data_IF_638271069788
#
_entry.id   IF_638271069788
#
_cell.length_a   1.000
_cell.length_b   1.000
_cell.length_c   1.000
_cell.angle_alpha   90.00
_cell.angle_beta   90.00
_cell.angle_gamma   90.00
#
_symmetry.space_group_name_H-M   'P 1'
#
loop_
_entity.id
_entity.type
_entity.pdbx_description
1 polymer ?
#
# COMPACT_ATOMS: atom_id res chain seq x y z
N UNK A 1 13.79 -20.78 -9.17
CA UNK A 1 14.32 -19.52 -9.20
C UNK A 1 14.49 -18.57 -9.76
N UNK A 2 13.87 -18.74 -10.85
CA UNK A 2 13.55 -17.46 -11.71
C UNK A 2 12.50 -16.08 -10.61
N UNK A 3 11.32 -16.74 -10.18
CA UNK A 3 10.57 -15.91 -9.44
C UNK A 3 11.07 -15.34 -8.54
N UNK A 4 12.19 -15.85 -7.77
CA UNK A 4 12.77 -14.92 -6.26
C UNK A 4 13.54 -13.94 -6.88
N UNK A 5 14.11 -13.83 -7.98
CA UNK A 5 14.53 -12.95 -9.11
C UNK A 5 14.28 -11.52 -9.19
N UNK A 6 12.55 -12.25 -9.53
CA UNK A 6 12.09 -11.26 -10.00
C UNK A 6 11.50 -10.14 -9.22
N UNK A 7 11.15 -10.65 -7.56
CA UNK A 7 10.68 -10.59 -6.58
C UNK A 7 11.85 -9.51 -6.05
N UNK A 8 12.73 -9.74 -5.73
CA UNK A 8 14.12 -9.40 -5.58
C UNK A 8 14.32 -8.13 -5.87
N UNK A 9 14.37 -8.03 -7.53
CA UNK A 9 14.36 -7.08 -8.49
C UNK A 9 13.00 -5.68 -8.37
N UNK A 10 12.04 -6.51 -7.89
CA UNK A 10 11.06 -5.59 -7.58
C UNK A 10 10.54 -4.91 -6.29
N UNK A 11 11.89 -5.96 -5.35
CA UNK A 11 11.55 -5.24 -4.17
C UNK A 11 12.73 -3.43 -4.30
N UNK A 12 13.66 -4.22 -4.62
CA UNK A 12 15.07 -3.14 -5.39
C UNK A 12 14.31 -2.09 -5.79
N UNK A 13 13.38 -2.43 -6.87
CA UNK A 13 12.92 -1.01 -7.71
C UNK A 13 11.95 -0.06 -6.59
N UNK A 14 11.44 -0.74 -5.57
CA UNK A 14 10.61 0.10 -4.97
C UNK A 14 11.12 0.61 -3.76
N UNK A 15 12.59 0.33 -3.32
CA UNK A 15 13.76 0.90 -2.47
C UNK A 15 14.24 1.93 -3.29
N UNK A 16 14.19 1.89 -4.96
CA UNK A 16 15.18 2.82 -5.13
C UNK A 16 13.99 4.01 -6.04
N UNK A 17 12.78 3.90 -6.51
CA UNK A 17 12.09 4.94 -6.42
C UNK A 17 11.63 5.80 -5.08
N UNK A 18 11.65 4.76 -3.55
CA UNK A 18 11.89 5.68 -2.58
C UNK A 18 12.89 6.39 -2.22
N UNK A 19 14.19 6.17 -2.74
CA UNK A 19 15.21 6.97 -2.54
C UNK A 19 15.59 7.91 -3.67
N UNK A 20 14.96 8.14 -4.72
CA UNK A 20 14.90 8.81 -6.00
C UNK A 20 13.83 9.88 -5.89
N UNK A 21 13.16 9.60 -5.52
CA UNK A 21 11.66 10.46 -5.54
C UNK A 21 11.99 11.78 -4.71
N UNK A 22 12.82 12.66 -4.74
CA UNK A 22 13.18 13.93 -4.23
C UNK A 22 11.98 15.16 -4.72
N UNK A 23 11.29 14.73 -5.59
CA UNK A 23 10.13 16.17 -6.02
C UNK A 23 8.65 15.61 -6.14
N UNK A 24 8.55 14.38 -6.60
CA UNK A 24 7.12 13.87 -7.10
C UNK A 24 6.60 12.30 -6.51
N UNK A 25 6.38 13.11 -4.80
CA UNK A 25 6.49 11.66 -3.91
C UNK A 25 5.14 10.84 -3.81
N UNK A 26 4.01 11.50 -4.65
CA UNK A 26 2.65 10.88 -3.87
C UNK A 26 2.12 10.06 -5.01
N UNK A 27 2.13 10.30 -6.24
CA UNK A 27 1.50 9.35 -7.30
C UNK A 27 2.44 8.04 -7.31
N UNK A 28 3.88 8.33 -7.31
CA UNK A 28 5.09 7.42 -7.17
C UNK A 28 4.64 6.50 -6.41
N UNK A 29 4.82 6.69 -4.96
CA UNK A 29 4.24 5.86 -3.82
C UNK A 29 3.39 4.97 -3.47
N UNK A 30 2.57 5.82 -3.98
CA UNK A 30 1.30 4.89 -3.99
C UNK A 30 0.53 4.19 -5.05
N UNK A 31 1.37 3.89 -6.31
CA UNK A 31 1.87 3.20 -7.62
C UNK A 31 2.39 1.81 -6.95
N UNK A 32 3.88 2.27 -6.35
CA UNK A 32 4.89 1.49 -5.58
C UNK A 32 3.97 0.30 -4.56
N UNK A 33 3.26 1.05 -4.24
CA UNK A 33 2.00 -0.04 -3.20
C UNK A 33 0.96 -0.85 -3.64
N UNK A 34 0.66 0.14 -4.61
CA UNK A 34 -0.17 -1.23 -5.79
C UNK A 34 0.73 -2.15 -6.29
N UNK A 35 1.65 -1.62 -7.02
CA UNK A 35 2.76 -2.86 -7.35
C UNK A 35 3.20 -3.40 -6.57
N UNK A 36 2.98 -3.30 -5.29
CA UNK A 36 3.76 -4.41 -4.56
C UNK A 36 2.34 -5.40 -4.00
N UNK A 37 1.44 -4.89 -4.15
CA UNK A 37 0.08 -5.92 -3.84
C UNK A 37 -0.39 -6.37 -5.26
N UNK A 38 -0.42 -5.99 -6.18
CA UNK A 38 -0.71 -6.71 -7.82
C UNK A 38 0.75 -7.80 -7.86
N UNK A 39 2.39 -7.60 -7.34
CA UNK A 39 2.92 -8.54 -7.01
C UNK A 39 2.69 -9.60 -6.01
N UNK A 40 2.59 -9.18 -5.01
CA UNK A 40 2.16 -9.83 -3.59
C UNK A 40 1.08 -11.12 -4.35
N UNK A 41 -0.09 -10.61 -4.87
CA UNK A 41 -0.82 -11.72 -5.17
C UNK A 41 -1.06 -12.20 -6.18
N UNK A 42 0.18 -11.62 -7.47
CA UNK A 42 1.18 -12.99 -8.32
C UNK A 42 1.81 -14.01 -7.65
N UNK A 43 2.50 -13.44 -6.94
CA UNK A 43 3.54 -14.80 -5.98
C UNK A 43 2.62 -15.49 -5.15
N UNK A 44 1.11 -15.08 -4.89
CA UNK A 44 0.14 -16.24 -4.25
C UNK A 44 -0.40 -16.90 -5.20
N UNK A 45 -0.48 -16.57 -6.43
CA UNK A 45 -1.66 -17.57 -7.34
C UNK A 45 -0.36 -18.41 -8.05
N UNK A 46 1.10 -18.04 -8.06
CA UNK A 46 2.04 -19.05 -8.42
C UNK A 46 2.55 -20.14 -7.37
N UNK A 47 2.22 -19.68 -5.73
CA UNK A 47 2.12 -20.80 -5.17
C UNK A 47 1.15 -21.61 -4.41
N UNK A 48 -0.24 -20.84 -4.68
CA UNK A 48 -1.17 -21.76 -5.01
C UNK A 48 -1.28 -23.13 -5.42
N UNK A 49 -1.23 -23.78 -6.62
CA UNK A 49 -0.31 -24.62 -7.44
C UNK A 49 0.19 -25.87 -6.45
N UNK A 50 0.65 -24.75 -5.69
CA UNK A 50 2.17 -25.90 -5.07
C UNK A 50 1.63 -26.56 -3.65
N UNK A 51 -0.18 -26.72 -3.05
CA UNK A 51 0.01 -26.77 -2.08
C UNK A 51 -0.29 -28.51 -1.82
N UNK A 52 -0.23 -28.99 -2.54
CA UNK A 52 0.33 -30.69 -2.52
C UNK A 52 1.41 -30.88 -2.27
N UNK A 53 2.30 -30.14 -2.12
CA UNK A 53 4.29 -30.10 -1.34
C UNK A 53 4.45 -30.26 -0.11
N UNK A 54 4.85 -30.90 0.54
CA UNK A 54 5.55 -30.14 2.29
C UNK A 54 6.16 -29.11 2.44
N UNK A 55 6.71 -28.64 1.19
CA UNK A 55 7.36 -26.84 1.40
C UNK A 55 6.62 -25.60 0.45
N UNK A 56 5.53 -25.84 0.02
CA UNK A 56 4.97 -24.82 -0.35
C UNK A 56 4.18 -23.85 0.87
N UNK A 57 4.37 -22.42 -0.17
CA UNK A 57 3.65 -21.15 0.62
C UNK A 57 5.00 -20.97 1.85
N UNK A 58 6.04 -21.35 2.20
CA UNK A 58 7.42 -20.85 2.70
C UNK A 58 8.02 -19.86 2.25
N UNK A 59 8.25 -19.62 0.97
CA UNK A 59 8.40 -18.93 0.47
C UNK A 59 7.72 -17.52 0.26
N UNK A 60 6.24 -17.90 -0.38
CA UNK A 60 5.19 -16.87 0.55
C UNK A 60 5.27 -16.06 1.55
N UNK A 61 5.12 -16.58 3.28
CA UNK A 61 5.28 -16.53 3.76
C UNK A 61 6.61 -15.79 4.39
N UNK A 62 7.91 -16.10 4.04
CA UNK A 62 8.89 -15.22 3.97
C UNK A 62 8.92 -14.02 3.36
N UNK A 63 8.33 -14.07 1.95
CA UNK A 63 8.64 -12.73 1.43
C UNK A 63 7.38 -12.14 2.21
N UNK A 64 5.91 -12.70 3.09
CA UNK A 64 4.79 -11.44 3.19
C UNK A 64 5.17 -10.59 4.50
N UNK A 65 6.44 -11.39 5.54
CA UNK A 65 6.40 -11.00 6.50
C UNK A 65 7.78 -10.33 6.52
N UNK A 66 9.05 -10.13 5.29
CA UNK A 66 10.17 -9.22 5.80
C UNK A 66 10.11 -8.45 4.26
N UNK A 67 9.59 -8.24 3.63
CA UNK A 67 9.05 -7.44 2.35
C UNK A 67 7.56 -6.99 2.35
N UNK A 68 6.45 -7.16 2.68
CA UNK A 68 5.38 -6.86 2.35
C UNK A 68 5.06 -6.42 3.53
N UNK A 69 5.04 -6.90 5.18
CA UNK A 69 3.95 -6.67 5.76
C UNK A 69 5.42 -5.00 6.20
N UNK A 70 6.53 -5.19 6.65
CA UNK A 70 7.23 -3.74 6.80
C UNK A 70 7.16 -2.68 5.73
N UNK A 71 6.96 -2.86 4.61
CA UNK A 71 6.67 -1.70 3.20
C UNK A 71 5.36 -1.48 3.94
N UNK A 72 4.41 -2.15 3.75
CA UNK A 72 2.91 -1.84 4.45
C UNK A 72 2.67 -0.83 5.28
N UNK A 73 3.45 -1.12 6.81
CA UNK A 73 2.82 -0.74 7.71
C UNK A 73 3.99 0.57 7.36
N UNK A 74 5.11 0.95 7.16
CA UNK A 74 5.56 2.36 6.63
C UNK A 74 4.92 2.91 5.45
N UNK A 75 4.22 2.67 4.73
CA UNK A 75 3.77 3.57 3.54
C UNK A 75 2.12 3.71 4.03
N UNK A 76 1.41 2.72 5.40
CA UNK A 76 0.49 3.28 5.92
C UNK A 76 0.51 4.59 6.48
N UNK A 77 2.02 4.27 7.74
CA UNK A 77 1.84 5.23 8.20
C UNK A 77 2.47 6.76 8.12
N UNK A 78 2.85 6.49 6.95
CA UNK A 78 3.08 7.57 6.27
C UNK A 78 2.06 8.05 5.32
N UNK A 79 1.48 7.31 4.82
CA UNK A 79 0.07 8.15 4.22
C UNK A 79 -1.20 9.16 5.52
N UNK A 80 -1.25 7.92 6.31
CA UNK A 80 -1.90 8.36 7.45
C UNK A 80 -1.45 9.89 8.15
N UNK A 81 -0.04 10.15 8.51
CA UNK A 81 0.36 11.38 8.87
C UNK A 81 0.54 12.59 7.69
N UNK A 82 0.68 11.93 6.26
CA UNK A 82 0.24 13.15 5.34
C UNK A 82 -0.92 13.93 5.53
N UNK A 83 -2.12 13.13 5.36
CA UNK A 83 -3.50 13.25 5.40
C UNK A 83 -3.77 13.77 6.42
N UNK A 84 -3.20 13.63 7.96
CA UNK A 84 -3.39 14.30 8.67
C UNK A 84 -3.00 16.23 8.47
N UNK A 85 -1.74 16.07 7.82
CA UNK A 85 -1.26 17.49 7.76
C UNK A 85 -2.01 17.73 6.82
N UNK A 86 -2.50 17.36 5.32
CA UNK A 86 -3.27 17.76 4.27
C UNK A 86 -4.57 18.48 4.82
N UNK A 87 -5.47 17.56 5.44
CA UNK A 87 -6.82 18.05 6.46
C UNK A 87 -6.54 19.44 7.09
N UNK A 88 -5.57 19.57 7.82
CA UNK A 88 -5.15 20.89 8.38
C UNK A 88 -5.46 21.90 7.53
N UNK A 89 -5.01 21.79 6.51
CA UNK A 89 -4.74 23.16 5.15
C UNK A 89 -6.12 22.81 4.68
N UNK A 90 -6.35 21.98 4.44
CA UNK A 90 -7.55 21.93 3.55
C UNK A 90 -8.63 21.11 3.62
N UNK A 91 -10.02 21.59 4.39
CA UNK A 91 -11.02 20.85 4.47
C UNK A 91 -12.15 20.62 4.23
N UNK A 92 -11.95 19.70 2.88
CA UNK A 92 -12.75 18.86 1.83
C UNK A 92 -13.41 17.59 2.35
N UNK A 93 -14.39 16.97 1.76
CA UNK A 93 -15.43 16.14 1.57
C UNK A 93 -14.67 14.77 1.58
N UNK A 94 -13.68 15.01 0.45
CA UNK A 94 -12.50 14.28 -0.26
C UNK A 94 -10.87 13.82 0.13
N UNK A 95 -11.13 14.73 1.56
CA UNK A 95 -10.10 15.19 2.49
C UNK A 95 -10.62 13.61 3.54
N UNK A 96 -11.59 14.26 3.88
CA UNK A 96 -12.09 13.41 5.15
C UNK A 96 -12.14 11.66 4.79
N UNK A 97 -12.91 11.61 3.73
CA UNK A 97 -12.60 10.01 2.95
C UNK A 97 -11.38 9.53 3.15
N UNK A 98 -10.71 10.67 2.25
CA UNK A 98 -9.59 10.02 2.45
C UNK A 98 -8.63 9.72 3.64
N UNK A 99 -9.04 10.38 4.24
CA UNK A 99 -8.42 10.09 6.09
C UNK A 99 -8.90 8.63 6.80
N UNK A 100 -10.41 8.74 6.45
CA UNK A 100 -11.14 7.64 6.94
C UNK A 100 -10.84 6.36 6.45
N UNK A 101 -10.53 6.34 5.33
CA UNK A 101 -10.07 5.12 4.41
C UNK A 101 -8.47 4.87 4.76
N UNK A 102 -7.53 5.62 5.05
CA UNK A 102 -6.25 5.22 5.49
C UNK A 102 -6.03 5.20 6.63
N UNK A 103 -6.70 5.50 7.57
CA UNK A 103 -6.91 4.91 8.92
C UNK A 103 -7.47 3.61 8.87
N UNK A 104 -8.43 3.11 8.20
CA UNK A 104 -8.94 1.89 8.03
C UNK A 104 -7.69 1.20 7.66
N UNK A 105 -6.71 1.57 6.46
CA UNK A 105 -5.55 0.55 5.67
C UNK A 105 -4.63 0.65 6.79
N UNK A 106 -4.21 1.68 7.66
CA UNK A 106 -3.27 1.61 9.08
C UNK A 106 -3.61 0.44 9.75
N UNK A 107 -5.05 0.22 10.21
CA UNK A 107 -5.69 -0.23 11.32
C UNK A 107 -5.36 -1.85 10.65
N UNK A 108 -5.70 -2.00 9.25
CA UNK A 108 -5.04 -3.26 8.74
C UNK A 108 -4.22 -4.14 9.04
N UNK A 109 -3.05 -3.02 8.55
CA UNK A 109 -1.76 -3.29 8.87
C UNK A 109 -1.46 -3.18 10.02
N UNK A 110 -1.68 -3.33 10.56
CA UNK A 110 -1.33 -3.80 12.45
C UNK A 110 -2.29 -5.21 12.46
N UNK A 111 -3.49 -4.84 12.55
CA UNK A 111 -4.50 -6.85 12.09
C UNK A 111 -3.09 -7.88 11.33
N UNK A 112 -2.72 -7.13 10.29
CA UNK A 112 -1.41 -7.85 9.17
C UNK A 112 -0.50 -8.73 9.84
N UNK A 113 -0.10 -7.71 11.18
CA UNK A 113 1.33 -7.44 11.71
C UNK A 113 0.73 -8.74 12.70
N UNK A 114 -0.58 -8.91 13.38
CA UNK A 114 -0.74 -9.52 14.17
C UNK A 114 -1.04 -10.91 14.08
N UNK A 115 -1.74 -11.13 12.67
CA UNK A 115 -1.94 -12.09 11.93
C UNK A 115 -0.64 -13.09 11.76
N UNK A 116 0.56 -12.27 11.13
CA UNK A 116 1.85 -12.45 11.05
C UNK A 116 2.44 -13.21 12.21
N UNK A 117 2.43 -12.83 13.22
CA UNK A 117 2.82 -13.34 14.63
C UNK A 117 2.23 -14.10 15.23
N UNK A 118 0.63 -14.65 15.49
CA UNK A 118 0.13 -15.91 15.28
C UNK A 118 0.69 -16.63 13.98
N UNK A 119 0.75 -16.78 12.97
CA UNK A 119 1.25 -17.80 12.05
C UNK A 119 2.75 -18.17 12.62
N UNK A 120 3.58 -17.39 12.62
CA UNK A 120 4.78 -17.94 12.96
C UNK A 120 4.92 -18.29 14.47
N UNK A 121 3.95 -18.00 15.77
CA UNK A 121 3.91 -19.00 16.65
C UNK A 121 3.28 -19.96 17.15
N UNK A 122 2.20 -20.42 16.11
CA UNK A 122 0.94 -21.30 16.33
C UNK A 122 0.79 -22.04 15.34
N UNK A 123 1.27 -22.25 13.83
CA UNK A 123 1.49 -22.48 13.03
C UNK A 123 -0.18 -23.03 12.84
N UNK A 124 -1.22 -22.34 12.35
CA UNK A 124 -2.93 -22.98 12.17
C UNK A 124 -3.22 -22.34 10.48
N UNK A 125 -3.41 -23.11 9.51
CA UNK A 125 -3.86 -23.08 8.67
C UNK A 125 -5.17 -22.05 8.32
N UNK A 126 -5.88 -22.03 9.29
CA UNK A 126 -6.92 -20.75 9.19
C UNK A 126 -6.38 -19.44 9.21
N UNK A 127 -5.23 -19.20 9.72
CA UNK A 127 -4.76 -17.58 9.52
C UNK A 127 -3.89 -17.05 8.52
N UNK A 128 -3.55 -18.25 7.48
CA UNK A 128 -3.12 -18.46 6.29
C UNK A 128 -4.04 -17.52 5.45
N UNK A 129 -5.27 -18.41 5.53
CA UNK A 129 -6.68 -17.77 4.75
C UNK A 129 -7.28 -16.48 5.20
N UNK A 130 -7.18 -15.82 6.27
CA UNK A 130 -7.27 -14.53 7.02
C UNK A 130 -6.47 -13.61 6.10
N UNK A 131 -4.72 -14.19 6.27
CA UNK A 131 -3.86 -13.30 5.58
C UNK A 131 -4.15 -12.96 3.88
N UNK A 132 -4.69 -14.31 3.17
CA UNK A 132 -5.18 -13.52 1.60
C UNK A 132 -6.62 -12.96 1.59
N UNK A 133 -7.40 -12.75 2.63
CA UNK A 133 -8.50 -11.63 3.01
C UNK A 133 -7.69 -10.76 3.38
N UNK A 134 -7.08 -10.31 4.32
CA UNK A 134 -6.41 -9.03 4.48
C UNK A 134 -6.05 -8.38 3.28
N UNK A 135 -5.40 -9.07 2.53
CA UNK A 135 -4.29 -8.80 1.42
C UNK A 135 -5.25 -8.52 0.61
N UNK A 136 -6.69 -8.73 -0.05
CA UNK A 136 -7.66 -8.67 -0.99
C UNK A 136 -8.02 -7.08 -0.54
N UNK A 137 -8.12 -7.03 0.84
CA UNK A 137 -8.98 -5.51 1.55
C UNK A 137 -8.12 -4.61 1.39
N UNK A 138 -6.30 -4.96 1.97
CA UNK A 138 -5.33 -3.62 1.58
C UNK A 138 -5.40 -3.35 -0.13
N UNK A 139 -5.61 -4.52 -0.75
CA UNK A 139 -5.44 -4.00 -2.67
C UNK A 139 -6.55 -3.45 -3.11
N UNK A 140 -7.80 -3.69 -2.20
CA UNK A 140 -8.77 -2.48 -2.67
C UNK A 140 -9.04 -1.23 -2.27
N UNK A 141 -8.36 -1.16 -0.70
CA UNK A 141 -8.24 0.14 -0.29
C UNK A 141 -7.14 0.89 -0.76
N UNK A 142 -6.21 0.45 -1.29
CA UNK A 142 -5.12 0.75 -1.93
C UNK A 142 -5.36 1.63 -3.05
N UNK A 143 -6.60 0.74 -3.97
CA UNK A 143 -6.63 0.89 -5.15
C UNK A 143 -7.57 2.87 -4.83
N UNK A 144 -8.75 2.34 -4.48
CA UNK A 144 -9.32 3.49 -3.76
C UNK A 144 -8.63 4.87 -3.33
N UNK A 145 -7.37 4.61 -2.54
CA UNK A 145 -7.12 5.96 -2.15
C UNK A 145 -6.39 6.56 -3.28
N UNK A 146 -5.92 5.57 -4.05
CA UNK A 146 -5.20 6.10 -5.58
C UNK A 146 -6.23 7.10 -6.56
N UNK A 147 -7.28 6.89 -6.92
CA UNK A 147 -8.41 6.96 -7.60
C UNK A 147 -8.63 8.18 -7.10
N UNK A 148 -9.22 8.22 -5.39
CA UNK A 148 -9.80 9.58 -4.88
C UNK A 148 -8.67 10.49 -4.68
N UNK A 149 -7.56 10.35 -4.16
CA UNK A 149 -6.15 10.75 -3.93
C UNK A 149 -5.73 11.84 -5.31
N UNK A 150 -5.66 11.06 -6.54
CA UNK A 150 -5.87 11.72 -7.78
C UNK A 150 -6.71 12.84 -8.51
N UNK A 151 -8.32 12.65 -7.64
CA UNK A 151 -9.13 13.34 -7.96
C UNK A 151 -9.10 14.57 -7.62
N UNK A 152 -8.21 14.30 -5.93
CA UNK A 152 -8.62 15.52 -5.19
C UNK A 152 -6.89 16.44 -5.47
N UNK A 153 -6.39 16.26 -6.12
CA UNK A 153 -4.96 16.79 -6.58
C UNK A 153 -5.58 17.56 -8.24
N UNK A 154 -6.47 16.90 -8.60
CA UNK A 154 -7.15 17.85 -9.94
C UNK A 154 -7.71 18.82 -9.77
N UNK A 155 -8.69 18.48 -8.46
CA UNK A 155 -9.55 20.01 -8.07
C UNK A 155 -8.41 20.58 -7.18
N UNK A 156 -7.27 20.79 -6.69
CA UNK A 156 -6.28 21.48 -6.03
C UNK A 156 -5.67 22.09 -7.09
N UNK A 157 -5.55 21.23 -8.04
CA UNK A 157 -4.92 22.74 -9.07
C UNK A 157 -5.54 23.73 -9.89
N UNK A 158 -6.86 22.88 -10.04
CA UNK A 158 -7.84 24.31 -10.79
C UNK A 158 -8.03 25.48 -9.63
N UNK A 159 -7.89 25.24 -8.31
CA UNK A 159 -8.26 26.06 -7.56
C UNK A 159 -7.49 27.01 -7.74
N UNK A 160 -6.00 26.28 -7.69
CA UNK A 160 -4.27 27.19 -7.39
C UNK A 160 -4.49 28.25 -8.62
N UNK A 161 -5.07 27.49 -10.09
CA UNK A 161 -4.95 28.19 -11.14
C UNK A 161 -6.28 29.24 -11.05
N UNK A 162 -7.02 29.35 -10.56
CA UNK A 162 -7.67 30.24 -10.14
C UNK A 162 -7.49 31.42 -9.46
N UNK A 163 -6.90 30.89 -8.51
CA UNK A 163 -6.21 31.81 -7.38
C UNK A 163 -5.12 32.74 -8.25
N UNK A 164 -4.09 31.74 -8.67
CA UNK A 164 -3.14 33.25 -9.98
C UNK A 164 -3.62 33.67 -11.07
N UNK A 165 -4.88 33.01 -11.85
CA UNK A 165 -5.35 33.83 -12.58
C UNK A 165 -5.84 35.34 -11.62
N UNK A 166 -6.83 35.16 -10.68
CA UNK A 166 -7.40 36.04 -9.63
C UNK A 166 -6.20 37.49 -9.18
N UNK A 167 -4.98 36.69 -8.72
CA UNK A 167 -4.17 37.58 -8.33
C UNK A 167 -3.03 38.38 -10.23
N UNK A 168 -3.64 37.63 -10.78
CA UNK A 168 -3.01 39.16 -12.23
C UNK A 168 -4.11 39.81 -12.63
N UNK A 169 -5.32 40.18 -12.41
CA UNK A 169 -6.33 40.78 -12.90
C UNK A 169 -6.52 41.91 -11.85
N UNK A 170 -5.69 42.22 -10.42
CA UNK A 170 -5.58 42.77 -9.64
C UNK A 170 -4.58 44.06 -10.01
#
# INVERSE_FOLDING_TARGET
MIPFFLILLAIFGIIYDLMTSKGRKECARTVSLFILNILTIGICLLDLPMESKPYSGIGFILFYALAFTPLMIVFSLYTLYRIGKHYRYFKSKFAIILRFNASLLFLLSLVNLFVLWRIFKTYRRNDITLLYFILIVLGIGSTFQLIVGELEKKRIRILQKQEELDSYEK
#
